data_IF_885159259484
#
_entry.id   IF_885159259484
#
_cell.length_a   1.000
_cell.length_b   1.000
_cell.length_c   1.000
_cell.angle_alpha   90.00
_cell.angle_beta   90.00
_cell.angle_gamma   90.00
#
_symmetry.space_group_name_H-M   'P 1'
#
loop_
_entity.id
_entity.type
_entity.pdbx_description
1 polymer ?
#
# COMPACT_ATOMS: atom_id res chain seq x y z
N UNK A 1 44.41 -10.38 74.16
CA UNK A 1 43.00 -11.05 73.80
C UNK A 1 43.01 -10.41 72.31
N UNK A 2 43.67 -10.88 71.32
CA UNK A 2 43.38 -9.93 69.97
C UNK A 2 42.45 -10.69 68.96
N UNK A 3 41.34 -9.97 68.58
CA UNK A 3 40.06 -10.37 68.09
C UNK A 3 40.11 -10.35 66.59
N UNK A 4 40.57 -11.15 65.82
CA UNK A 4 40.79 -11.17 64.19
C UNK A 4 39.36 -11.22 63.36
N UNK A 5 39.34 -10.06 63.05
CA UNK A 5 37.85 -10.08 61.51
C UNK A 5 38.25 -10.70 60.47
N UNK A 6 37.74 -11.67 60.19
CA UNK A 6 37.75 -12.28 59.07
C UNK A 6 36.28 -12.25 57.77
N UNK A 7 37.55 -10.99 57.03
CA UNK A 7 36.77 -10.64 55.71
C UNK A 7 35.69 -12.04 54.47
N UNK A 8 34.73 -12.25 54.81
CA UNK A 8 33.73 -12.67 53.85
C UNK A 8 33.71 -11.82 52.13
N UNK A 9 34.72 -12.34 51.32
CA UNK A 9 33.98 -11.66 50.14
C UNK A 9 33.60 -12.66 49.15
N UNK A 10 32.45 -11.91 48.79
CA UNK A 10 31.13 -12.55 48.19
C UNK A 10 32.04 -11.99 46.84
N UNK A 11 31.71 -13.09 46.09
CA UNK A 11 31.96 -13.34 44.79
C UNK A 11 30.53 -13.00 43.88
N UNK A 12 30.39 -12.17 43.14
CA UNK A 12 28.93 -11.45 42.42
C UNK A 12 29.63 -12.42 41.13
N UNK A 13 28.78 -13.68 40.66
CA UNK A 13 28.92 -13.80 39.58
C UNK A 13 27.92 -12.98 38.43
N UNK A 14 28.76 -12.44 37.92
CA UNK A 14 27.89 -11.42 36.44
C UNK A 14 27.23 -12.56 35.66
N UNK A 15 26.41 -12.66 35.25
CA UNK A 15 25.73 -13.18 34.79
C UNK A 15 25.86 -12.36 32.89
N UNK A 16 26.87 -13.10 32.51
CA UNK A 16 26.80 -12.82 30.64
C UNK A 16 25.80 -12.64 30.12
N UNK A 17 24.60 -12.19 29.66
CA UNK A 17 23.92 -12.01 28.87
C UNK A 17 24.59 -12.64 27.72
N UNK A 18 23.95 -13.31 26.59
CA UNK A 18 24.49 -13.55 25.43
C UNK A 18 23.70 -12.04 24.41
N UNK A 19 24.85 -11.44 24.32
CA UNK A 19 24.50 -10.20 23.86
C UNK A 19 23.65 -10.23 22.38
N UNK A 20 22.68 -10.03 22.25
CA UNK A 20 21.67 -9.44 20.88
C UNK A 20 23.45 -8.42 20.58
N UNK A 21 23.76 -9.20 19.19
CA UNK A 21 24.71 -8.63 18.57
C UNK A 21 23.00 -7.90 17.56
N UNK A 22 23.42 -6.14 17.92
CA UNK A 22 22.52 -5.51 17.39
C UNK A 22 22.39 -5.71 15.73
N UNK A 23 21.61 -6.42 15.14
CA UNK A 23 21.37 -6.60 13.49
C UNK A 23 22.05 -4.97 12.66
N UNK A 24 23.39 -5.35 12.12
CA UNK A 24 23.56 -3.66 11.34
C UNK A 24 22.24 -3.62 10.84
N UNK A 25 21.65 -2.36 10.80
CA UNK A 25 20.42 -2.02 10.59
C UNK A 25 21.10 -1.82 8.59
N UNK A 26 20.94 -2.53 7.85
CA UNK A 26 21.33 -2.54 6.65
C UNK A 26 20.43 -1.46 5.35
N UNK A 27 19.33 -1.25 6.16
CA UNK A 27 18.67 -0.18 5.75
C UNK A 27 18.75 1.57 5.63
N UNK A 28 18.60 2.68 4.78
CA UNK A 28 18.70 3.63 5.28
C UNK A 28 17.88 4.28 6.53
N UNK A 29 17.67 5.49 7.28
CA UNK A 29 16.41 5.24 8.52
C UNK A 29 15.33 5.80 7.56
N UNK A 30 14.15 4.97 7.42
CA UNK A 30 13.06 5.84 7.01
C UNK A 30 12.61 6.78 7.64
N UNK A 31 12.33 7.66 6.17
CA UNK A 31 11.70 9.13 6.67
C UNK A 31 10.15 9.40 6.23
N UNK A 32 9.51 8.87 7.52
CA UNK A 32 7.91 9.05 7.35
C UNK A 32 7.25 10.67 7.15
N UNK A 33 6.52 10.83 6.51
CA UNK A 33 5.81 11.81 6.29
C UNK A 33 7.10 12.80 5.36
N UNK A 34 7.95 12.83 4.73
CA UNK A 34 8.67 13.09 3.51
C UNK A 34 9.07 12.70 2.45
N UNK A 35 8.95 13.33 1.33
CA UNK A 35 9.14 13.02 0.09
C UNK A 35 10.93 13.74 -0.39
N UNK A 36 11.11 14.49 0.53
CA UNK A 36 12.41 15.22 0.37
C UNK A 36 14.00 14.55 -0.17
N UNK A 37 13.94 13.17 0.00
CA UNK A 37 15.15 12.47 -0.33
C UNK A 37 15.00 11.56 -1.26
N UNK A 38 13.22 11.90 -2.42
CA UNK A 38 13.12 11.06 -3.19
C UNK A 38 14.06 11.73 -4.39
N UNK A 39 14.38 10.42 -5.43
CA UNK A 39 14.78 10.98 -6.75
C UNK A 39 13.36 11.43 -7.14
N UNK A 40 14.23 12.09 -8.58
CA UNK A 40 12.94 12.93 -9.51
C UNK A 40 12.65 12.34 -11.23
N UNK A 41 11.14 11.73 -11.22
CA UNK A 41 11.11 10.99 -12.50
C UNK A 41 10.38 9.72 -12.31
N UNK A 42 9.75 9.06 -13.38
CA UNK A 42 9.23 8.36 -13.47
C UNK A 42 9.51 7.07 -12.21
N UNK A 43 8.64 5.99 -11.51
CA UNK A 43 9.15 5.29 -11.00
C UNK A 43 10.37 5.53 -9.84
N UNK A 44 10.31 6.33 -9.49
CA UNK A 44 11.70 6.96 -9.30
C UNK A 44 12.16 6.40 -7.57
N UNK A 45 13.08 6.08 -7.40
CA UNK A 45 13.73 5.69 -6.36
C UNK A 45 13.37 6.89 -5.07
N UNK A 46 12.70 6.29 -3.77
CA UNK A 46 12.38 7.44 -2.67
C UNK A 46 13.28 7.64 -1.63
N UNK A 47 14.54 6.71 -1.94
CA UNK A 47 15.18 6.84 -0.92
C UNK A 47 15.36 6.58 0.68
N UNK A 48 14.26 5.89 0.94
CA UNK A 48 13.68 6.02 2.59
C UNK A 48 12.66 6.56 2.66
N UNK A 49 12.37 7.52 1.88
CA UNK A 49 10.95 8.45 1.94
C UNK A 49 9.48 7.08 2.01
N UNK A 50 8.83 7.78 3.25
CA UNK A 50 7.70 7.25 3.36
C UNK A 50 6.35 7.94 3.62
N UNK A 51 5.67 7.35 2.76
CA UNK A 51 4.32 8.51 2.81
C UNK A 51 3.52 8.47 4.17
N UNK A 52 3.23 9.50 4.49
CA UNK A 52 2.33 9.82 6.01
C UNK A 52 3.57 9.40 6.97
N UNK A 53 2.89 9.88 8.35
CA UNK A 53 3.17 9.94 9.38
C UNK A 53 3.73 8.51 9.75
N UNK A 54 4.75 8.18 11.03
CA UNK A 54 4.66 6.88 11.33
C UNK A 54 3.88 6.34 12.28
N UNK A 55 2.79 6.84 12.62
CA UNK A 55 1.40 6.53 13.30
C UNK A 55 0.29 6.58 12.92
N UNK A 56 0.80 6.74 11.17
CA UNK A 56 -0.58 6.55 10.18
C UNK A 56 -0.65 5.06 10.08
N UNK A 57 -2.12 5.30 9.53
CA UNK A 57 -2.91 3.89 9.27
C UNK A 57 -2.20 2.74 8.61
N UNK A 58 -1.50 3.64 7.24
CA UNK A 58 -0.23 2.73 6.13
C UNK A 58 0.49 2.69 6.83
N UNK A 59 0.94 2.99 7.80
CA UNK A 59 2.29 2.77 8.53
C UNK A 59 2.24 1.87 10.16
N UNK A 60 1.23 1.95 10.60
CA UNK A 60 1.53 1.62 11.80
C UNK A 60 1.33 0.01 11.81
N UNK A 61 2.13 -0.54 12.61
CA UNK A 61 2.29 -2.00 13.12
C UNK A 61 1.34 -2.52 13.15
N UNK A 62 0.44 -3.88 12.88
CA UNK A 62 -0.33 -4.55 13.58
C UNK A 62 -0.24 -5.79 13.36
N UNK A 63 0.50 -5.99 14.14
CA UNK A 63 1.40 -7.63 14.62
C UNK A 63 0.78 -8.10 15.78
N UNK A 64 0.71 -7.37 16.41
CA UNK A 64 -0.02 -7.61 17.96
C UNK A 64 -1.65 -7.25 17.97
N UNK A 65 -2.09 -6.70 16.75
CA UNK A 65 -4.08 -6.58 16.93
C UNK A 65 -4.54 -7.92 16.85
N UNK A 66 -5.50 -7.35 17.92
CA UNK A 66 -6.82 -8.80 17.93
C UNK A 66 -6.94 -8.98 16.56
N UNK A 67 -7.40 -10.13 16.33
CA UNK A 67 -8.54 -10.95 15.49
C UNK A 67 -9.79 -10.70 15.28
N UNK A 68 -10.25 -10.38 13.75
CA UNK A 68 -11.85 -10.04 13.99
C UNK A 68 -12.63 -11.41 14.34
N UNK A 69 -13.50 -11.55 15.02
CA UNK A 69 -14.57 -12.61 15.65
C UNK A 69 -15.44 -13.01 14.19
N UNK A 70 -15.52 -12.48 13.12
CA UNK A 70 -16.16 -13.19 11.58
C UNK A 70 -14.75 -13.42 10.42
N UNK A 71 -13.62 -13.47 11.16
CA UNK A 71 -12.41 -13.48 10.19
C UNK A 71 -12.72 -14.85 8.99
N UNK A 72 -12.89 -15.89 9.93
CA UNK A 72 -12.91 -17.13 8.93
C UNK A 72 -14.08 -16.89 7.86
N UNK A 73 -15.28 -16.56 8.04
CA UNK A 73 -16.17 -15.77 7.38
C UNK A 73 -15.74 -14.68 6.16
N UNK A 74 -15.00 -14.21 6.53
CA UNK A 74 -14.79 -12.69 5.40
C UNK A 74 -13.57 -13.04 4.66
N UNK A 75 -12.40 -14.27 5.37
CA UNK A 75 -11.03 -14.94 4.55
C UNK A 75 -12.06 -16.19 3.30
N UNK A 76 -12.99 -16.59 3.61
CA UNK A 76 -13.67 -17.71 3.19
C UNK A 76 -14.65 -16.76 2.36
N UNK A 77 -15.10 -15.57 1.90
CA UNK A 77 -15.42 -15.24 0.83
C UNK A 77 -14.89 -14.49 0.11
N UNK A 78 -13.42 -14.39 -0.01
CA UNK A 78 -12.73 -13.84 -0.47
C UNK A 78 -12.11 -15.59 -1.43
N UNK A 79 -12.06 -16.42 -0.88
CA UNK A 79 -11.16 -17.71 -0.49
C UNK A 79 -10.19 -17.53 -0.39
N UNK A 80 -10.10 -19.06 0.23
CA UNK A 80 -9.37 -20.02 1.40
C UNK A 80 -8.06 -20.34 0.79
N UNK A 81 -8.17 -21.08 -0.34
CA UNK A 81 -7.82 -21.84 -1.45
C UNK A 81 -6.84 -20.83 -2.72
N UNK A 82 -7.27 -19.65 -2.49
CA UNK A 82 -7.00 -19.17 -4.26
C UNK A 82 -5.30 -18.20 -3.41
N UNK A 83 -4.60 -18.36 -3.94
CA UNK A 83 -3.03 -17.70 -3.97
C UNK A 83 -3.13 -16.20 -3.88
N UNK A 84 -2.20 -15.33 -3.34
CA UNK A 84 -1.62 -14.01 -3.42
C UNK A 84 -1.35 -14.22 -5.51
N UNK A 85 -1.57 -12.95 -6.27
CA UNK A 85 -1.14 -12.86 -7.19
C UNK A 85 -0.57 -11.30 -7.11
N UNK A 86 0.39 -10.75 -7.80
CA UNK A 86 1.18 -9.77 -7.94
C UNK A 86 0.63 -9.27 -9.22
N UNK A 87 -0.02 -7.93 -8.84
CA UNK A 87 -0.56 -7.36 -10.25
C UNK A 87 0.23 -6.29 -10.76
N UNK A 88 1.61 -6.38 -10.89
CA UNK A 88 2.89 -5.88 -10.78
C UNK A 88 4.07 -6.62 -10.82
N UNK A 89 5.19 -5.88 -12.03
CA UNK A 89 6.62 -6.64 -12.50
C UNK A 89 7.38 -6.23 -13.24
N UNK A 90 8.16 -6.42 -14.01
CA UNK A 90 8.70 -5.59 -15.06
C UNK A 90 8.31 -6.16 -16.29
N UNK A 91 8.55 -5.33 -17.56
CA UNK A 91 7.95 -5.59 -18.79
C UNK A 91 6.92 -5.23 -18.66
N UNK A 92 6.04 -5.77 -20.23
CA UNK A 92 4.88 -5.39 -20.44
C UNK A 92 3.90 -6.75 -20.98
N UNK A 93 2.56 -6.66 -20.45
CA UNK A 93 1.70 -7.92 -20.62
C UNK A 93 0.28 -6.70 -21.44
N UNK A 94 0.24 -8.02 -22.64
CA UNK A 94 -0.51 -7.43 -24.04
C UNK A 94 -0.40 -5.68 -24.19
N UNK A 95 0.99 -5.56 -24.24
CA UNK A 95 1.45 -4.63 -24.27
C UNK A 95 0.74 -3.15 -23.40
N UNK A 96 0.57 -3.64 -21.98
CA UNK A 96 0.93 -2.38 -21.66
C UNK A 96 1.74 -2.65 -20.08
N UNK A 97 2.51 -1.86 -19.77
CA UNK A 97 3.31 -1.97 -18.17
C UNK A 97 2.55 -2.65 -17.14
N UNK A 98 3.20 -3.83 -16.64
CA UNK A 98 2.81 -4.59 -15.47
C UNK A 98 2.83 -3.66 -14.44
N UNK A 99 1.81 -2.84 -13.63
CA UNK A 99 1.45 -2.14 -12.42
C UNK A 99 1.33 -1.03 -12.68
N UNK A 100 1.32 -0.48 -11.59
CA UNK A 100 0.54 0.87 -11.35
C UNK A 100 1.73 2.53 -11.55
N UNK A 101 1.81 2.05 -12.59
CA UNK A 101 3.03 3.92 -12.64
C UNK A 101 3.05 5.35 -11.86
N UNK A 102 4.03 5.47 -10.93
CA UNK A 102 3.83 6.99 -10.78
C UNK A 102 4.71 7.73 -10.98
N UNK A 103 4.86 9.25 -10.72
CA UNK A 103 6.30 9.98 -11.32
C UNK A 103 6.15 11.00 -9.83
N UNK A 104 7.27 11.42 -9.42
CA UNK A 104 8.32 12.18 -8.81
C UNK A 104 8.67 13.18 -9.45
N UNK A 105 8.11 14.32 -8.72
CA UNK A 105 8.28 15.70 -9.88
C UNK A 105 8.76 16.78 -8.32
N UNK A 106 9.65 18.15 -8.93
CA UNK A 106 9.60 18.93 -7.57
C UNK A 106 8.27 20.13 -7.70
N UNK A 107 8.51 21.07 -7.21
CA UNK A 107 7.61 22.08 -7.07
C UNK A 107 7.76 23.12 -7.78
N UNK A 108 9.15 23.10 -8.73
CA UNK A 108 8.94 23.94 -10.05
C UNK A 108 7.87 22.97 -11.46
N UNK A 109 7.53 22.23 -11.49
CA UNK A 109 6.66 21.08 -12.47
C UNK A 109 5.15 21.84 -12.50
N UNK A 110 5.63 22.36 -13.91
CA UNK A 110 4.47 23.15 -14.35
C UNK A 110 2.80 22.69 -14.00
N UNK A 111 1.47 23.58 -13.48
CA UNK A 111 0.60 22.91 -13.02
C UNK A 111 -0.30 23.08 -14.19
N UNK A 112 -1.07 21.64 -14.43
CA UNK A 112 -2.16 21.46 -15.72
C UNK A 112 -3.39 21.82 -15.41
N UNK A 113 -4.29 21.76 -16.44
CA UNK A 113 -5.91 21.98 -16.25
C UNK A 113 -6.38 20.73 -15.85
N UNK A 114 -7.09 20.55 -15.14
CA UNK A 114 -7.53 19.00 -15.17
C UNK A 114 -9.90 19.09 -15.41
N UNK A 115 -10.01 18.08 -16.05
CA UNK A 115 -11.21 18.14 -16.37
C UNK A 115 -12.02 17.13 -15.64
N UNK A 116 -12.48 17.31 -14.81
CA UNK A 116 -13.40 16.61 -14.01
C UNK A 116 -15.02 15.52 -15.09
N UNK A 117 -14.51 14.25 -15.06
CA UNK A 117 -16.40 13.80 -16.04
C UNK A 117 -17.37 12.79 -14.81
N UNK A 118 -16.77 12.12 -14.68
CA UNK A 118 -17.85 11.47 -13.40
C UNK A 118 -17.77 12.12 -12.08
N UNK A 119 -17.10 11.96 -11.43
CA UNK A 119 -16.93 11.88 -8.94
C UNK A 119 -17.03 13.19 -9.18
N UNK A 120 -17.19 14.40 -9.48
CA UNK A 120 -17.11 16.13 -9.80
C UNK A 120 -17.30 16.30 -8.26
N UNK A 121 -17.85 16.05 -7.70
CA UNK A 121 -18.81 16.41 -6.19
C UNK A 121 -17.91 15.86 -5.14
N UNK A 122 -17.21 14.83 -5.74
CA UNK A 122 -16.27 13.96 -4.74
C UNK A 122 -14.57 13.91 -5.01
N UNK A 123 -14.70 15.08 -5.44
CA UNK A 123 -13.35 14.81 -6.45
C UNK A 123 -12.20 15.97 -6.31
N UNK A 124 -10.60 16.56 -5.54
CA UNK A 124 -10.36 17.72 -6.41
C UNK A 124 -9.89 18.15 -7.43
N UNK A 125 -10.54 19.63 -7.57
CA UNK A 125 -10.84 20.39 -8.92
C UNK A 125 -9.70 20.24 -9.75
N UNK A 126 -8.17 20.13 -9.18
CA UNK A 126 -6.82 20.72 -9.68
C UNK A 126 -6.81 22.26 -9.79
N UNK A 127 -5.61 22.98 -10.40
CA UNK A 127 -4.76 21.91 -11.26
C UNK A 127 -3.73 21.05 -10.17
N UNK A 128 -3.29 20.00 -11.20
CA UNK A 128 -2.09 19.48 -10.87
C UNK A 128 -1.00 19.12 -11.57
N UNK A 129 -0.09 18.97 -10.63
CA UNK A 129 1.38 19.13 -11.70
C UNK A 129 1.56 17.62 -12.32
N UNK A 130 1.07 17.46 -13.03
CA UNK A 130 1.25 16.11 -14.86
C UNK A 130 2.26 16.71 -15.18
N UNK A 131 3.71 15.42 -15.44
CA UNK A 131 3.97 15.76 -16.50
C UNK A 131 3.80 15.18 -17.92
N UNK A 132 4.03 15.70 -18.80
CA UNK A 132 3.88 15.92 -20.57
C UNK A 132 3.79 14.36 -20.99
N UNK A 133 4.69 13.37 -20.21
CA UNK A 133 5.16 12.26 -20.70
C UNK A 133 4.45 11.29 -19.23
N UNK A 134 4.07 11.83 -18.53
CA UNK A 134 3.60 10.40 -17.59
C UNK A 134 2.67 9.60 -17.76
N UNK A 135 3.07 8.37 -17.58
CA UNK A 135 2.44 7.08 -17.84
C UNK A 135 0.93 6.89 -17.13
N UNK A 136 0.58 6.25 -18.13
CA UNK A 136 -0.69 6.17 -17.72
C UNK A 136 -1.30 4.11 -17.36
N UNK A 137 -1.42 3.73 -16.21
CA UNK A 137 -1.31 2.36 -15.87
C UNK A 137 -2.62 1.84 -17.27
N UNK A 138 -2.01 0.59 -17.41
CA UNK A 138 -2.96 -0.21 -18.79
C UNK A 138 -2.93 0.76 -20.15
N UNK A 139 -2.53 1.53 -20.27
CA UNK A 139 -1.98 2.18 -21.76
C UNK A 139 -1.87 1.36 -22.46
N UNK A 140 -3.03 1.25 -23.38
CA UNK A 140 -2.73 0.28 -24.90
C UNK A 140 -2.66 -1.41 -24.91
N UNK A 141 -3.28 -1.51 -23.44
CA UNK A 141 -3.49 -3.10 -23.38
C UNK A 141 -4.49 -3.52 -24.32
N UNK A 142 -3.80 -4.79 -24.93
CA UNK A 142 -4.73 -5.26 -26.26
C UNK A 142 -4.39 -3.88 -27.50
N UNK A 143 -3.71 -3.31 -27.59
CA UNK A 143 -3.97 -2.02 -28.51
C UNK A 143 -5.12 -1.27 -28.07
N UNK A 144 -5.85 -1.23 -27.14
CA UNK A 144 -6.78 -0.58 -26.73
C UNK A 144 -6.11 0.78 -25.55
N UNK A 145 -5.58 2.05 -26.55
CA UNK A 145 -5.32 2.92 -25.67
C UNK A 145 -6.52 3.45 -24.86
N UNK A 146 -7.69 3.19 -24.87
CA UNK A 146 -9.22 3.54 -23.99
C UNK A 146 -9.22 2.53 -22.79
N UNK A 147 -8.94 1.58 -22.98
CA UNK A 147 -9.20 0.09 -22.13
C UNK A 147 -8.27 0.80 -20.60
N UNK A 148 -8.42 -0.09 -19.19
CA UNK A 148 -8.39 -0.15 -18.19
C UNK A 148 -8.28 0.77 -17.31
N UNK A 149 -7.87 1.31 -16.01
CA UNK A 149 -8.11 2.09 -15.18
C UNK A 149 -7.40 3.35 -15.17
N UNK A 150 -6.21 3.36 -16.12
CA UNK A 150 -5.94 4.71 -16.46
C UNK A 150 -5.69 5.43 -15.08
N UNK A 151 -4.78 4.79 -14.44
CA UNK A 151 -4.11 5.12 -13.31
C UNK A 151 -3.07 6.66 -13.60
N UNK A 152 -2.96 7.97 -12.65
CA UNK A 152 -1.90 8.25 -13.44
C UNK A 152 -1.81 9.11 -11.91
N UNK A 153 -0.71 8.83 -11.09
CA UNK A 153 -0.06 8.93 -9.98
C UNK A 153 1.20 10.08 -10.24
N UNK A 154 0.92 11.23 -9.43
CA UNK A 154 2.17 12.35 -9.37
C UNK A 154 2.37 12.58 -7.93
N UNK A 155 3.57 12.29 -7.14
CA UNK A 155 4.16 12.77 -6.43
C UNK A 155 5.21 14.09 -6.48
N UNK A 156 4.93 15.20 -5.93
CA UNK A 156 5.29 16.12 -5.42
C UNK A 156 6.16 16.55 -4.30
N UNK A 157 7.20 15.85 -4.25
CA UNK A 157 8.65 16.07 -3.18
C UNK A 157 8.75 16.98 -2.42
N UNK A 158 8.51 17.79 -2.61
CA UNK A 158 9.34 19.29 -1.96
C UNK A 158 8.12 19.75 -1.43
N UNK A 159 6.55 19.47 -1.89
CA UNK A 159 5.43 20.05 -0.84
C UNK A 159 4.67 18.67 -0.55
N UNK A 160 5.48 17.60 -0.10
CA UNK A 160 4.42 16.55 0.54
C UNK A 160 3.15 16.51 0.05
N UNK A 161 3.37 16.28 -1.33
CA UNK A 161 1.72 16.27 -1.64
C UNK A 161 1.80 15.12 -2.92
N UNK A 162 0.50 14.58 -2.93
CA UNK A 162 0.30 13.44 -3.88
C UNK A 162 -1.34 13.63 -4.71
N UNK A 163 -1.10 13.51 -5.94
CA UNK A 163 -1.90 13.99 -6.57
C UNK A 163 -2.22 12.26 -7.56
N UNK A 164 -3.52 11.94 -7.70
CA UNK A 164 -4.05 10.83 -8.08
C UNK A 164 -5.19 10.95 -8.95
N UNK A 165 -4.95 10.28 -10.29
CA UNK A 165 -6.21 10.56 -11.04
C UNK A 165 -6.57 8.94 -11.69
N UNK A 166 -8.72 9.03 -11.80
CA UNK A 166 -8.93 8.16 -12.16
C UNK A 166 -9.23 7.89 -13.56
N UNK A 167 -8.91 6.95 -14.67
CA UNK A 167 -9.92 6.99 -15.96
C UNK A 167 -9.00 8.54 -16.66
N UNK A 168 -7.97 8.56 -16.30
CA UNK A 168 -6.87 9.83 -16.70
C UNK A 168 -6.87 9.95 -18.49
N UNK A 169 -6.81 10.74 -19.50
CA UNK A 169 -6.73 10.64 -20.43
C UNK A 169 -5.92 12.43 -21.14
N UNK A 170 -4.95 12.76 -21.90
CA UNK A 170 -4.00 13.87 -22.05
C UNK A 170 -5.46 14.16 -23.06
N UNK A 171 -5.33 15.66 -23.14
CA UNK A 171 -6.62 16.40 -24.11
C UNK A 171 -5.35 17.53 -24.55
N UNK A 172 -5.79 18.23 -25.51
CA UNK A 172 -5.24 19.81 -26.25
C UNK A 172 -4.76 20.65 -25.25
N UNK A 173 -3.94 21.39 -25.45
CA UNK A 173 -3.13 22.51 -24.91
C UNK A 173 -2.56 21.97 -23.03
N UNK A 174 -2.06 21.05 -23.03
CA UNK A 174 -1.17 19.80 -21.47
C UNK A 174 -2.35 19.96 -21.30
N UNK A 175 -3.83 19.99 -20.85
CA UNK A 175 -4.63 19.70 -20.28
C UNK A 175 -4.74 18.01 -19.89
N UNK A 176 -5.50 17.64 -18.73
CA UNK A 176 -6.22 16.29 -18.94
C UNK A 176 -7.69 16.02 -18.22
N UNK A 177 -8.00 15.19 -18.83
CA UNK A 177 -9.52 14.89 -18.41
C UNK A 177 -9.37 13.43 -17.63
N UNK A 178 -10.13 13.26 -16.40
CA UNK A 178 -10.55 12.24 -15.69
C UNK A 178 -11.76 12.06 -15.34
N UNK A 179 -12.05 10.65 -14.46
CA UNK A 179 -13.23 10.63 -13.83
C UNK A 179 -13.58 11.11 -12.20
N UNK A 180 -12.37 10.54 -12.02
CA UNK A 180 -11.50 11.07 -10.53
C UNK A 180 -11.08 11.72 -9.87
N UNK A 181 -10.46 12.83 -8.90
CA UNK A 181 -9.31 13.49 -9.39
C UNK A 181 -9.27 13.26 -7.54
N UNK A 182 -7.34 13.15 -6.85
CA UNK A 182 -7.56 13.23 -5.55
C UNK A 182 -6.03 13.68 -5.19
N UNK A 183 -6.03 15.05 -4.17
CA UNK A 183 -4.74 15.57 -3.40
C UNK A 183 -4.90 14.87 -2.18
N UNK A 184 -3.40 14.02 -2.21
CA UNK A 184 -3.58 14.15 -0.52
C UNK A 184 -2.29 14.21 0.19
N UNK A 185 -2.08 14.98 1.26
CA UNK A 185 -1.02 15.41 2.01
C UNK A 185 0.01 14.23 2.65
N UNK A 186 1.19 14.24 2.36
CA UNK A 186 1.91 12.64 2.57
C UNK A 186 2.49 13.36 4.24
N UNK A 187 2.41 13.99 4.60
CA UNK A 187 2.99 14.94 6.07
C UNK A 187 1.99 14.59 6.82
N UNK A 188 0.62 14.50 6.58
CA UNK A 188 -0.36 14.58 7.58
C UNK A 188 -1.05 13.28 7.61
N UNK A 189 -2.25 13.28 8.53
CA UNK A 189 -2.98 12.34 8.66
C UNK A 189 -4.47 12.39 8.04
N UNK A 190 -4.30 13.52 7.70
CA UNK A 190 -6.02 14.08 7.22
C UNK A 190 -6.67 13.04 6.59
N UNK A 191 -7.78 13.29 6.11
CA UNK A 191 -8.64 12.09 5.61
C UNK A 191 -9.27 13.11 4.98
N UNK A 192 -9.92 12.66 3.30
CA UNK A 192 -10.85 13.54 2.69
C UNK A 192 -11.88 13.52 2.91
N UNK A 193 -12.94 14.50 2.45
CA UNK A 193 -14.24 14.52 3.37
C UNK A 193 -14.74 13.58 3.16
N UNK A 194 -15.45 13.10 4.88
CA UNK A 194 -15.92 11.90 5.20
C UNK A 194 -17.82 12.07 5.29
N UNK A 195 -18.09 12.86 4.66
CA UNK A 195 -19.74 12.44 4.97
C UNK A 195 -20.36 11.26 4.41
N UNK A 196 -20.92 10.53 4.63
CA UNK A 196 -21.93 8.91 4.45
C UNK A 196 -22.48 8.80 3.42
N UNK A 197 -21.82 7.98 2.27
CA UNK A 197 -20.26 7.45 2.19
C UNK A 197 -19.91 8.80 1.74
N UNK A 198 -17.79 8.98 1.72
CA UNK A 198 -17.49 10.30 1.67
C UNK A 198 -16.34 10.39 0.38
N UNK A 199 -15.86 11.07 0.04
CA UNK A 199 -15.42 11.45 -1.47
C UNK A 199 -14.73 10.30 -1.58
N UNK A 200 -14.86 9.86 -2.99
CA UNK A 200 -13.94 8.35 -4.01
C UNK A 200 -12.70 9.09 -3.80
N UNK A 201 -11.40 8.20 -4.20
CA UNK A 201 -10.48 8.72 -4.60
C UNK A 201 -10.07 8.31 -6.32
N UNK A 202 -8.94 7.75 -6.88
CA UNK A 202 -9.16 7.26 -7.85
C UNK A 202 -9.11 5.91 -7.26
N UNK A 203 -9.18 5.59 -6.29
CA UNK A 203 -9.35 4.28 -5.46
C UNK A 203 -10.81 4.15 -4.90
N UNK A 204 -11.47 3.21 -5.30
CA UNK A 204 -12.95 3.09 -4.95
C UNK A 204 -13.14 3.05 -3.26
N UNK A 205 -12.35 2.69 -2.69
CA UNK A 205 -12.36 2.57 -0.90
C UNK A 205 -12.00 4.20 -0.43
N UNK A 206 -11.81 5.51 -1.29
CA UNK A 206 -11.56 6.70 -1.11
C UNK A 206 -9.64 6.81 -0.40
N UNK A 207 -9.26 5.34 -0.60
CA UNK A 207 -8.04 5.59 0.12
C UNK A 207 -6.54 6.04 -0.90
N UNK A 208 -6.22 6.50 -0.29
CA UNK A 208 -4.39 6.91 -1.40
C UNK A 208 -4.15 5.18 -2.40
N UNK A 209 -3.73 4.90 -3.73
CA UNK A 209 -3.23 4.23 -4.25
C UNK A 209 -1.74 3.91 -4.04
N UNK A 210 -0.91 5.03 -4.15
CA UNK A 210 0.25 5.34 -4.01
C UNK A 210 1.34 4.80 -2.36
N UNK A 211 0.78 4.97 -1.75
CA UNK A 211 0.91 4.62 -0.75
C UNK A 211 0.76 2.87 0.06
N UNK A 212 -0.25 2.01 -0.84
CA UNK A 212 -0.25 1.05 -0.62
C UNK A 212 0.54 0.17 -1.63
N UNK A 213 0.97 0.75 -2.63
CA UNK A 213 1.46 0.00 -3.95
C UNK A 213 2.85 -0.81 -3.39
N UNK A 214 3.04 -2.15 -3.95
CA UNK A 214 4.63 -2.70 -3.59
C UNK A 214 5.41 -2.06 -4.25
N UNK A 215 6.40 -1.47 -3.76
CA UNK A 215 7.73 -0.51 -4.96
C UNK A 215 9.21 -1.50 -4.77
N UNK A 216 10.13 -1.83 -5.77
CA UNK A 216 11.05 -2.46 -6.07
C UNK A 216 12.17 -1.78 -5.13
N UNK A 217 11.91 -0.36 -4.93
CA UNK A 217 12.77 0.50 -4.27
C UNK A 217 13.18 0.18 -3.03
N UNK A 218 11.85 -0.34 -2.43
CA UNK A 218 12.27 -1.10 -0.76
C UNK A 218 12.19 -2.32 -1.10
N UNK A 219 11.27 -3.41 -1.95
CA UNK A 219 11.34 -4.91 -1.41
C UNK A 219 12.61 -5.00 -1.84
N UNK A 220 13.63 -4.60 -2.65
CA UNK A 220 15.18 -4.86 -2.84
C UNK A 220 16.12 -4.32 -1.55
N UNK A 221 15.92 -3.30 -1.05
CA UNK A 221 16.31 -3.64 0.61
C UNK A 221 16.00 -4.64 1.25
N UNK A 222 14.81 -5.66 1.30
CA UNK A 222 14.49 -6.27 2.14
C UNK A 222 13.43 -5.77 2.83
N UNK A 223 12.90 -4.96 3.38
CA UNK A 223 12.03 -4.21 3.78
C UNK A 223 11.19 -3.80 3.12
N UNK A 224 10.02 -4.08 3.44
CA UNK A 224 8.50 -2.68 3.27
C UNK A 224 8.15 -1.84 4.28
N UNK A 225 8.19 -1.14 4.26
CA UNK A 225 7.43 -0.14 5.72
C UNK A 225 6.07 0.25 6.21
N UNK A 226 5.77 -0.44 5.08
CA UNK A 226 3.78 -0.25 5.27
C UNK A 226 2.85 -0.86 4.80
N UNK A 227 1.70 -0.67 5.06
CA UNK A 227 0.66 -1.64 4.66
C UNK A 227 0.58 -1.84 3.07
N UNK A 228 0.17 -3.33 2.26
CA UNK A 228 -0.06 -2.56 0.99
C UNK A 228 -1.65 -2.85 0.86
N UNK A 229 -1.68 -2.26 -0.74
CA UNK A 229 -3.41 -2.73 -0.80
C UNK A 229 -3.41 -3.78 -1.84
N UNK A 230 -4.85 -4.09 -1.89
CA UNK A 230 -5.36 -5.63 -2.22
C UNK A 230 -6.99 -5.21 -2.78
N UNK A 231 -6.95 -6.19 -4.25
CA UNK A 231 -8.59 -5.82 -4.14
C UNK A 231 -9.12 -7.39 -3.82
N UNK A 232 -10.63 -7.36 -4.09
CA UNK A 232 -11.84 -8.27 -3.93
C UNK A 232 -12.76 -8.68 -4.67
N UNK A 233 -13.15 -9.33 -5.28
CA UNK A 233 -14.41 -9.50 -6.39
C UNK A 233 -15.36 -8.82 -5.61
N UNK A 234 -15.74 -9.20 -4.68
CA UNK A 234 -17.18 -8.74 -3.87
C UNK A 234 -17.08 -8.07 -2.43
N UNK A 235 -17.52 -6.76 -2.47
CA UNK A 235 -17.49 -6.10 -1.47
C UNK A 235 -18.74 -5.93 -1.03
N UNK A 236 -19.16 -5.35 0.36
CA UNK A 236 -20.49 -5.46 1.20
C UNK A 236 -20.43 -3.59 1.05
N UNK A 237 -21.61 -2.90 1.43
CA UNK A 237 -22.14 -1.72 1.26
C UNK A 237 -21.32 -1.03 2.91
N UNK A 238 -20.46 -1.28 3.01
CA UNK A 238 -19.28 -0.58 4.29
C UNK A 238 -17.83 -0.05 3.75
N UNK A 239 -17.46 0.80 4.92
CA UNK A 239 -16.14 1.03 4.89
C UNK A 239 -15.42 0.63 6.51
N UNK A 240 -14.49 0.34 6.53
CA UNK A 240 -13.87 0.71 8.04
C UNK A 240 -12.68 1.79 7.99
N UNK A 241 -12.33 2.74 8.39
CA UNK A 241 -11.37 4.03 8.25
C UNK A 241 -10.18 3.15 8.63
N UNK A 242 -9.31 3.63 7.60
CA UNK A 242 -9.20 4.92 7.13
C UNK A 242 -9.80 4.73 5.70
N UNK A 243 -10.50 3.95 4.99
CA UNK A 243 -11.24 3.99 4.18
C UNK A 243 -12.23 5.05 4.20
N UNK A 244 -13.06 5.66 3.59
CA UNK A 244 -14.21 6.60 3.40
C UNK A 244 -15.09 6.48 2.67
N UNK A 245 -14.98 5.87 1.90
CA UNK A 245 -15.94 5.14 0.25
C UNK A 245 -16.34 3.67 0.81
N UNK A 246 -17.43 3.25 0.20
CA UNK A 246 -17.90 1.94 -0.37
C UNK A 246 -18.20 1.78 -1.43
N UNK A 247 -18.01 1.07 -2.55
CA UNK A 247 -17.96 0.15 -3.82
C UNK A 247 -19.14 -0.39 -4.08
N UNK A 248 -20.51 -0.98 -3.11
CA UNK A 248 -21.11 -1.81 -3.16
C UNK A 248 -22.58 -1.94 -2.77
N UNK A 249 -23.34 -1.91 -3.52
CA UNK A 249 -24.82 -1.90 -2.97
C UNK A 249 -25.11 -3.46 -1.96
N UNK A 250 -24.41 -4.69 -1.96
CA UNK A 250 -24.54 -5.78 -0.86
C UNK A 250 -24.59 -5.85 0.40
N UNK A 251 -25.18 -6.34 1.06
CA UNK A 251 -25.16 -5.73 2.92
C UNK A 251 -24.34 -7.39 3.50
N UNK A 252 -24.36 -8.11 3.06
CA UNK A 252 -23.83 -9.24 3.60
C UNK A 252 -22.90 -9.13 4.14
N UNK A 253 -22.88 -9.43 5.96
CA UNK A 253 -22.06 -9.13 6.88
C UNK A 253 -20.80 -9.97 6.69
N UNK A 254 -21.01 -11.00 5.53
CA UNK A 254 -19.39 -12.05 5.43
C UNK A 254 -19.02 -11.32 4.28
N UNK A 255 -19.44 -10.68 3.40
CA UNK A 255 -18.60 -9.68 2.26
C UNK A 255 -17.59 -8.98 3.31
N UNK A 256 -15.98 -8.42 2.62
CA UNK A 256 -15.74 -7.60 3.04
C UNK A 256 -15.82 -6.09 2.82
N UNK A 257 -15.88 -5.08 4.16
CA UNK A 257 -15.90 -3.60 3.55
C UNK A 257 -14.73 -3.17 2.92
N UNK A 258 -15.11 -1.88 2.42
CA UNK A 258 -13.71 -1.15 1.85
C UNK A 258 -12.78 -0.90 3.10
N UNK A 259 -11.35 -0.96 2.79
CA UNK A 259 -10.94 -0.36 4.03
C UNK A 259 -10.31 -1.83 5.37
N UNK A 260 -11.00 -3.18 5.13
CA UNK A 260 -10.87 -4.03 5.61
C UNK A 260 -9.61 -4.45 5.52
N UNK A 261 -8.95 -4.73 6.80
CA UNK A 261 -7.13 -5.35 6.43
C UNK A 261 -6.86 -6.45 7.06
N UNK A 262 -6.24 -7.11 6.48
CA UNK A 262 -5.82 -8.24 6.85
C UNK A 262 -4.41 -8.36 6.93
N UNK A 263 -3.81 -9.53 7.68
CA UNK A 263 -2.92 -9.60 7.77
C UNK A 263 -1.80 -10.94 7.67
N UNK A 264 -1.00 -11.29 7.42
CA UNK A 264 -0.12 -12.73 7.20
C UNK A 264 -0.18 -13.33 8.47
N UNK A 265 -0.72 -14.74 8.80
CA UNK A 265 -0.69 -14.83 10.08
C UNK A 265 0.90 -15.43 10.67
N UNK A 266 0.73 -15.06 12.11
CA UNK A 266 2.55 -15.30 12.70
C UNK A 266 2.75 -16.74 12.63
N UNK A 267 1.86 -17.74 12.99
CA UNK A 267 1.99 -18.87 12.54
C UNK A 267 2.60 -19.33 10.85
N UNK A 268 2.32 -18.51 9.78
CA UNK A 268 3.15 -18.57 8.53
C UNK A 268 4.56 -18.96 8.45
N UNK A 269 5.38 -20.16 8.40
CA UNK A 269 6.97 -19.78 8.09
C UNK A 269 6.93 -19.14 6.63
N UNK A 270 7.51 -18.03 6.62
CA UNK A 270 8.15 -17.83 5.42
C UNK A 270 9.05 -18.48 4.54
N UNK A 271 9.11 -19.26 3.48
CA UNK A 271 10.41 -20.36 2.87
C UNK A 271 11.63 -20.14 2.82
N UNK A 272 12.41 -20.45 3.41
CA UNK A 272 13.99 -20.09 3.10
C UNK A 272 14.30 -19.60 1.60
N UNK A 273 13.32 -20.18 0.81
CA UNK A 273 14.18 -20.00 -1.02
C UNK A 273 13.50 -19.13 -1.66
N UNK A 274 12.78 -18.64 -0.61
CA UNK A 274 11.77 -17.20 -1.72
C UNK A 274 12.91 -16.36 -1.70
N UNK A 275 12.58 -15.65 -2.80
CA UNK A 275 13.33 -14.79 -3.34
C UNK A 275 13.43 -13.33 -2.13
N UNK A 276 14.34 -12.58 -2.51
CA UNK A 276 14.63 -11.34 -1.20
C UNK A 276 13.34 -10.59 -1.25
N UNK A 277 13.09 -9.90 -2.69
CA UNK A 277 11.35 -9.32 -2.81
C UNK A 277 10.24 -9.99 -2.01
N UNK A 278 10.01 -11.43 -2.71
CA UNK A 278 9.34 -11.92 -2.11
C UNK A 278 8.85 -12.27 -0.62
N UNK A 279 10.23 -12.25 0.14
CA UNK A 279 10.02 -12.23 1.60
C UNK A 279 9.80 -10.53 2.22
N UNK A 280 10.34 -9.38 1.70
CA UNK A 280 10.31 -8.54 2.20
C UNK A 280 8.60 -7.99 1.98
N UNK A 281 8.20 -8.47 0.94
CA UNK A 281 6.72 -8.16 0.59
C UNK A 281 5.70 -8.97 1.75
N UNK A 282 6.28 -10.25 2.10
CA UNK A 282 5.28 -11.48 3.25
C UNK A 282 5.98 -10.97 4.61
N UNK A 283 6.97 -10.24 4.59
CA UNK A 283 6.93 -9.68 5.98
C UNK A 283 6.44 -8.30 6.29
N UNK A 284 6.13 -7.91 5.44
CA UNK A 284 5.44 -6.62 5.65
C UNK A 284 3.73 -6.85 5.50
N UNK A 285 3.49 -8.11 4.99
CA UNK A 285 2.01 -8.34 5.48
C UNK A 285 1.40 -9.17 6.49
N UNK A 286 2.76 -9.53 7.22
CA UNK A 286 2.56 -9.80 9.06
C UNK A 286 2.81 -8.83 9.79
N UNK A 287 3.68 -7.52 9.08
CA UNK A 287 3.86 -6.48 10.36
C UNK A 287 3.01 -5.74 10.27
N UNK A 288 2.56 -4.92 8.84
CA UNK A 288 1.54 -4.11 8.68
C UNK A 288 0.13 -4.30 7.83
N UNK A 289 0.28 -5.97 7.43
CA UNK A 289 -0.97 -6.44 6.62
C UNK A 289 -1.17 -5.87 5.34
N UNK A 290 -2.27 -5.85 4.72
CA UNK A 290 -2.71 -4.85 3.49
C UNK A 290 -4.47 -4.63 3.55
N UNK A 291 -4.86 -3.71 3.16
CA UNK A 291 -6.44 -3.25 3.37
C UNK A 291 -6.86 -3.56 2.07
N UNK A 292 -8.19 -3.58 1.81
CA UNK A 292 -9.13 -3.72 0.77
C UNK A 292 -9.66 -2.49 0.35
N UNK A 293 -8.96 -1.99 -0.95
CA UNK A 293 -8.61 -1.09 -1.44
C UNK A 293 -9.75 -0.44 -2.96
N UNK A 294 -10.12 -1.90 -3.72
CA UNK A 294 -11.16 -2.07 -4.48
C UNK A 294 -11.58 -3.16 -4.56
N UNK A 295 -12.60 -3.46 -5.73
CA UNK A 295 -13.53 -4.27 -6.00
C UNK A 295 -12.24 -5.19 -7.83
N UNK A 296 -12.23 -5.90 -7.85
CA UNK A 296 -11.31 -6.26 -8.60
C UNK A 296 -11.07 -8.11 -8.52
N UNK A 297 -9.69 -8.34 -9.18
CA UNK A 297 -9.61 -10.16 -8.50
C UNK A 297 -9.21 -10.29 -7.73
N UNK A 298 -9.78 -11.32 -6.45
CA UNK A 298 -9.64 -11.73 -5.00
C UNK A 298 -7.97 -12.14 -4.97
N UNK A 299 -7.55 -11.42 -4.20
CA UNK A 299 -6.19 -11.89 -3.24
C UNK A 299 -4.62 -11.14 -4.48
N UNK A 300 -5.41 -9.92 -5.69
CA UNK A 300 -4.03 -9.05 -6.32
C UNK A 300 -4.04 -8.04 -5.38
N UNK A 301 -2.72 -8.17 -5.21
CA UNK A 301 -1.30 -7.26 -4.83
C UNK A 301 -1.18 -5.84 -5.71
N UNK A 302 -1.53 -5.09 -5.68
CA UNK A 302 -0.86 -3.76 -6.57
C UNK A 302 0.39 -3.32 -5.98
N UNK A 303 0.90 -2.77 -6.97
CA UNK A 303 2.13 -2.78 -7.22
C UNK A 303 2.93 -1.56 -7.91
N UNK A 304 4.43 -1.16 -8.07
CA UNK A 304 4.69 -0.10 -8.96
C UNK A 304 5.58 -1.16 -9.66
N UNK A 305 5.72 -1.28 -11.37
CA UNK A 305 6.62 -1.46 -12.28
C UNK A 305 7.78 -1.35 -11.99
N UNK A 306 8.51 -2.42 -12.38
CA UNK A 306 10.37 -1.83 -12.32
C UNK A 306 11.08 -2.91 -12.90
N UNK A 307 11.51 -2.59 -13.46
CA UNK A 307 12.63 -3.62 -14.68
C UNK A 307 13.57 -4.93 -13.70
N UNK A 308 13.62 -4.32 -12.16
CA UNK A 308 14.29 -5.16 -11.03
C UNK A 308 13.56 -6.64 -10.54
N UNK A 309 12.45 -6.33 -10.72
CA UNK A 309 11.40 -7.42 -10.66
C UNK A 309 11.56 -8.95 -11.15
N UNK A 310 11.37 -10.17 -10.60
CA UNK A 310 11.43 -11.62 -11.29
C UNK A 310 10.15 -11.92 -11.59
N UNK A 311 9.43 -11.36 -12.45
CA UNK A 311 8.10 -11.78 -12.60
C UNK A 311 7.87 -13.81 -12.02
N UNK A 312 8.64 -14.74 -12.92
CA UNK A 312 8.39 -16.16 -12.66
C UNK A 312 8.83 -15.85 -11.18
N UNK A 313 9.74 -15.73 -9.90
CA UNK A 313 9.55 -15.61 -8.42
C UNK A 313 8.25 -14.92 -7.71
N UNK A 314 7.65 -13.56 -8.52
CA UNK A 314 6.61 -13.21 -7.95
C UNK A 314 5.69 -13.85 -7.93
N UNK A 315 5.07 -14.48 -9.10
CA UNK A 315 3.95 -15.42 -9.32
C UNK A 315 4.03 -16.57 -8.80
N UNK A 316 5.20 -16.97 -8.96
CA UNK A 316 5.31 -18.62 -8.33
C UNK A 316 5.36 -18.38 -6.80
N UNK A 317 6.04 -17.63 -6.32
CA UNK A 317 5.92 -17.85 -4.50
C UNK A 317 5.17 -17.26 -4.33
N UNK A 318 4.31 -16.28 -4.28
CA UNK A 318 2.97 -15.52 -4.06
C UNK A 318 1.79 -16.45 -3.86
N UNK A 319 1.80 -16.72 -4.79
CA UNK A 319 0.77 -17.92 -5.57
C UNK A 319 0.31 -19.18 -4.36
N UNK A 320 1.85 -19.41 -3.59
CA UNK A 320 1.86 -20.52 -2.72
C UNK A 320 1.20 -19.75 -1.55
N UNK A 321 1.32 -18.92 -1.10
CA UNK A 321 0.67 -17.79 -0.02
C UNK A 321 -0.78 -17.85 0.05
N UNK A 322 -1.50 -18.78 0.51
CA UNK A 322 -3.11 -18.98 0.00
C UNK A 322 -3.69 -17.78 1.39
N UNK A 323 -5.03 -17.19 0.58
CA UNK A 323 -6.47 -17.39 1.60
C UNK A 323 -6.47 -17.29 2.84
N UNK A 324 -6.24 -18.78 3.39
CA UNK A 324 -6.16 -19.86 4.70
C UNK A 324 -5.06 -18.99 5.38
N UNK A 325 -4.03 -18.79 4.93
CA UNK A 325 -2.57 -17.92 5.51
C UNK A 325 -2.90 -16.65 6.59
N UNK A 326 -4.28 -16.17 5.56
CA UNK A 326 -4.51 -14.81 6.48
C UNK A 326 -5.48 -14.68 7.61
N UNK A 327 -5.48 -13.72 8.07
CA UNK A 327 -6.31 -13.41 9.37
C UNK A 327 -7.12 -12.03 8.99
N UNK A 328 -8.54 -11.40 9.29
CA UNK A 328 -8.78 -10.66 9.46
C UNK A 328 -8.32 -9.98 10.77
N UNK A 329 -7.90 -8.47 10.46
CA UNK A 329 -7.54 -7.41 12.09
C UNK A 329 -8.94 -6.65 12.68
N UNK A 330 -9.08 -6.97 13.57
CA UNK A 330 -10.48 -6.86 14.23
C UNK A 330 -10.60 -5.37 14.06
N UNK A 331 -11.44 -5.03 13.17
CA UNK A 331 -12.47 -3.90 12.82
C UNK A 331 -12.66 -3.01 13.81
N UNK A 332 -12.79 -1.74 13.19
CA UNK A 332 -13.24 -0.79 13.83
C UNK A 332 -13.82 0.36 13.51
N UNK A 333 -14.93 0.72 13.81
CA UNK A 333 -15.56 2.01 13.21
C UNK A 333 -16.21 1.94 11.74
N UNK A 334 -16.61 0.69 11.57
CA UNK A 334 -17.10 -0.01 10.72
C UNK A 334 -18.70 0.91 10.43
N UNK A 335 -18.17 1.76 9.34
CA UNK A 335 -19.52 2.52 8.36
C UNK A 335 -20.74 2.11 7.52
N UNK A 336 -21.99 2.11 7.44
CA UNK A 336 -22.45 1.49 7.19
C UNK A 336 -23.81 2.22 6.70
N UNK A 337 -24.44 2.16 5.24
CA UNK A 337 -25.95 3.48 5.21
C UNK A 337 -26.51 3.42 6.13
N UNK A 338 -27.34 4.62 6.60
CA UNK A 338 -28.34 5.27 7.58
C UNK A 338 -29.87 3.67 7.24
#
# INVERSE_FOLDING_TARGET
MKIVHAAIAALSLALIQPGYAAQKQLHPPWQFGSMASADLGQDANLNGAVPFPADNAWNADISGSDVDPNSDNLIASIGIDTGLHPDFGSGTYHGAIIGIPYYVVSDDQPYVKIRLKAYKDESDKGPFPIPPDALIEGYKINGNKFGGDRHVLVIDRDTNRMYEMYRAFPIRNMAWKCDAGALFHLDSDDVRPTQQPGWTSADAAGLPIFPGLARYDEAATGVIPHALRFTVAHSREAYVPPANHWASNDQNPNLPPMGMRVRLKASYTIPNGFSKETKAILQALKTYGMMVADNGSNWYISGAPNDGWNNDHLVGELSQVKGSNFEVVKMKGIVTPP
#
